data_IF_767942389553
#
_entry.id   IF_767942389553
#
_cell.length_a   1.000
_cell.length_b   1.000
_cell.length_c   1.000
_cell.angle_alpha   90.00
_cell.angle_beta   90.00
_cell.angle_gamma   90.00
#
_symmetry.space_group_name_H-M   'P 1'
#
loop_
_entity.id
_entity.type
_entity.pdbx_description
1 polymer ?
#
# COMPACT_ATOMS: atom_id res chain seq x y z
N UNK A 1 -32.08 4.00 4.13
CA UNK A 1 -30.37 2.94 4.49
C UNK A 1 -29.21 3.74 4.43
N UNK A 2 -27.89 4.14 5.88
CA UNK A 2 -27.17 4.76 5.44
C UNK A 2 -26.37 4.38 4.41
N UNK A 3 -25.76 4.58 3.11
CA UNK A 3 -24.87 4.30 2.44
C UNK A 3 -23.52 3.86 3.37
N UNK A 4 -23.39 3.14 3.57
CA UNK A 4 -21.86 2.24 4.66
C UNK A 4 -20.86 2.43 3.77
N UNK A 5 -20.90 2.29 2.44
CA UNK A 5 -19.82 2.39 1.92
C UNK A 5 -20.03 3.37 0.35
N UNK A 6 -19.38 4.74 0.85
CA UNK A 6 -19.24 5.42 -0.70
C UNK A 6 -19.08 4.51 -1.74
N UNK A 7 -20.13 5.48 -2.63
CA UNK A 7 -19.87 5.24 -3.88
C UNK A 7 -18.33 5.33 -4.83
N UNK A 8 -17.37 4.68 -5.16
CA UNK A 8 -16.12 4.38 -5.72
C UNK A 8 -16.53 5.75 -6.65
N UNK A 9 -15.72 6.85 -7.11
CA UNK A 9 -15.58 7.97 -7.53
C UNK A 9 -14.29 8.20 -8.54
N UNK A 10 -14.23 8.70 -9.11
CA UNK A 10 -12.46 9.03 -9.65
C UNK A 10 -11.34 9.57 -8.55
N UNK A 11 -12.14 9.86 -7.82
CA UNK A 11 -11.09 10.23 -6.42
C UNK A 11 -9.91 8.83 -5.85
N UNK A 12 -11.03 7.69 -5.81
CA UNK A 12 -11.21 6.62 -5.22
C UNK A 12 -10.05 5.63 -6.18
N UNK A 13 -10.61 5.79 -7.66
CA UNK A 13 -9.77 5.13 -8.52
C UNK A 13 -8.28 5.39 -8.83
N UNK A 14 -7.85 6.70 -8.86
CA UNK A 14 -6.70 7.71 -9.03
C UNK A 14 -5.97 7.07 -7.51
N UNK A 15 -6.74 7.43 -6.22
CA UNK A 15 -5.62 7.19 -4.85
C UNK A 15 -5.37 5.55 -4.95
N UNK A 16 -6.00 4.96 -5.68
CA UNK A 16 -5.86 3.69 -5.29
C UNK A 16 -4.71 3.12 -6.43
N UNK A 17 -4.96 3.52 -7.51
CA UNK A 17 -3.52 3.14 -8.59
C UNK A 17 -2.61 3.83 -8.18
N UNK A 18 -2.36 5.09 -7.84
CA UNK A 18 -1.38 5.50 -7.32
C UNK A 18 -0.80 4.98 -5.87
N UNK A 19 -1.58 4.54 -4.72
CA UNK A 19 -1.39 3.70 -3.72
C UNK A 19 -0.25 2.32 -4.70
N UNK A 20 -0.76 1.58 -5.49
CA UNK A 20 -0.49 0.42 -5.72
C UNK A 20 0.58 0.60 -6.54
N UNK A 21 0.83 1.73 -7.46
CA UNK A 21 1.90 2.21 -8.62
C UNK A 21 3.56 2.58 -7.22
N UNK A 22 3.14 3.17 -6.30
CA UNK A 22 4.03 3.72 -5.32
C UNK A 22 4.64 2.44 -4.66
N UNK A 23 3.50 1.93 -3.68
CA UNK A 23 4.21 0.53 -3.09
C UNK A 23 4.96 -0.71 -4.23
N UNK A 24 4.41 -0.77 -5.25
CA UNK A 24 5.40 -1.46 -6.02
C UNK A 24 6.54 -1.35 -6.75
N UNK A 25 6.72 0.20 -6.54
CA UNK A 25 8.00 0.89 -7.15
C UNK A 25 9.01 0.52 -5.72
N UNK A 26 8.61 0.85 -4.64
CA UNK A 26 9.24 0.99 -3.60
C UNK A 26 9.72 -0.17 -3.48
N UNK A 27 9.13 -1.39 -3.01
CA UNK A 27 9.27 -2.58 -3.21
C UNK A 27 10.62 -3.27 -4.46
N UNK A 28 9.96 -2.98 -5.80
CA UNK A 28 11.08 -3.26 -6.66
C UNK A 28 12.46 -2.14 -6.40
N UNK A 29 12.51 -1.22 -6.34
CA UNK A 29 13.41 -0.31 -5.46
C UNK A 29 14.28 -1.48 -4.05
N UNK A 30 13.64 -1.72 -3.52
CA UNK A 30 14.18 -2.09 -2.48
C UNK A 30 14.88 -4.24 -2.60
N UNK A 31 14.00 -4.68 -3.12
CA UNK A 31 14.09 -6.10 -3.05
C UNK A 31 15.41 -6.14 -4.63
N UNK A 32 15.16 -5.45 -5.71
CA UNK A 32 15.53 -5.13 -6.67
C UNK A 32 17.10 -4.93 -6.68
N UNK A 33 17.21 -3.68 -6.42
CA UNK A 33 18.52 -2.97 -6.07
C UNK A 33 19.27 -3.17 -5.04
N UNK A 34 18.57 -2.57 -3.98
CA UNK A 34 19.13 -2.74 -2.50
C UNK A 34 19.74 -4.23 -1.85
N UNK A 35 18.56 -4.83 -1.96
CA UNK A 35 18.88 -5.97 -1.32
C UNK A 35 19.68 -7.49 -2.35
N UNK A 36 18.98 -6.87 -3.73
CA UNK A 36 19.90 -7.92 -5.14
C UNK A 36 18.66 -9.24 -4.82
N UNK A 37 17.52 -9.41 -3.99
CA UNK A 37 16.81 -10.79 -4.16
C UNK A 37 16.13 -11.31 -5.27
N UNK A 38 16.17 -10.70 -6.24
CA UNK A 38 16.07 -10.75 -7.82
C UNK A 38 16.88 -11.96 -8.15
N UNK A 39 18.15 -12.05 -7.74
CA UNK A 39 19.32 -13.00 -7.78
C UNK A 39 18.80 -14.66 -7.61
N UNK A 40 18.07 -14.41 -6.05
CA UNK A 40 17.63 -15.76 -5.27
C UNK A 40 16.39 -16.60 -5.80
N UNK A 41 15.09 -15.81 -6.79
CA UNK A 41 14.66 -16.04 -7.27
C UNK A 41 14.64 -17.47 -8.52
N UNK A 42 14.06 -18.17 -7.75
CA UNK A 42 13.90 -19.82 -8.51
C UNK A 42 12.83 -20.10 -9.51
N UNK A 43 12.06 -18.77 -10.10
CA UNK A 43 11.32 -18.59 -10.71
C UNK A 43 11.06 -17.38 -12.11
N UNK A 44 10.64 -17.59 -12.94
CA UNK A 44 10.72 -16.46 -13.95
C UNK A 44 10.69 -15.00 -13.42
N UNK A 45 11.45 -14.28 -13.84
CA UNK A 45 11.46 -12.81 -13.11
C UNK A 45 10.62 -11.97 -13.56
N UNK A 46 9.55 -12.70 -14.68
CA UNK A 46 8.47 -12.01 -15.54
C UNK A 46 7.64 -12.39 -14.66
N UNK A 47 7.02 -13.78 -14.34
CA UNK A 47 6.23 -14.43 -13.72
C UNK A 47 5.84 -13.24 -12.24
N UNK A 48 6.95 -13.45 -11.49
CA UNK A 48 6.99 -13.22 -10.35
C UNK A 48 6.13 -11.26 -10.35
N UNK A 49 7.19 -10.54 -11.48
CA UNK A 49 6.53 -9.34 -11.22
C UNK A 49 5.28 -8.96 -11.54
N UNK A 50 4.70 -10.15 -12.39
CA UNK A 50 2.90 -9.83 -13.14
C UNK A 50 2.20 -9.99 -11.79
N UNK A 51 2.99 -11.19 -10.84
CA UNK A 51 2.09 -11.62 -9.56
C UNK A 51 2.44 -10.20 -8.86
N UNK A 52 3.49 -9.84 -8.49
CA UNK A 52 3.91 -8.72 -7.41
C UNK A 52 2.72 -7.60 -7.48
N UNK A 53 2.95 -7.42 -8.78
CA UNK A 53 1.63 -6.39 -9.80
C UNK A 53 0.65 -6.83 -9.27
N UNK A 54 -0.06 -7.98 -9.64
CA UNK A 54 -1.41 -7.96 -8.81
C UNK A 54 -1.69 -7.79 -7.31
N UNK A 55 -0.70 -8.25 -6.83
CA UNK A 55 -0.95 -8.59 -5.26
C UNK A 55 -0.87 -6.94 -4.76
N UNK A 56 0.11 -6.05 -5.36
CA UNK A 56 0.38 -4.51 -4.52
C UNK A 56 -1.53 -3.87 -5.34
N UNK A 57 -1.90 -4.23 -6.39
CA UNK A 57 -3.22 -3.89 -6.60
C UNK A 57 -4.26 -4.30 -5.85
N UNK A 58 -4.56 -5.42 -5.45
CA UNK A 58 -5.58 -5.90 -4.59
C UNK A 58 -4.96 -5.51 -2.88
N UNK A 59 -3.83 -5.01 -2.72
CA UNK A 59 -3.69 -4.36 -1.31
C UNK A 59 -3.90 -3.22 -1.18
N UNK A 60 -3.42 -2.27 -2.18
CA UNK A 60 -4.10 -1.04 -2.63
C UNK A 60 -5.56 -0.66 -2.54
N UNK A 61 -6.07 -1.95 -3.03
CA UNK A 61 -7.84 -1.80 -3.11
C UNK A 61 -7.98 -1.83 -1.87
N UNK A 62 -7.79 -2.67 -0.78
CA UNK A 62 -7.79 -2.65 0.13
C UNK A 62 -7.82 -1.56 1.53
N UNK A 63 -6.61 -1.51 0.82
CA UNK A 63 -6.66 -0.40 2.04
C UNK A 63 -6.89 1.05 1.64
N UNK A 64 -7.05 1.21 0.46
CA UNK A 64 -7.90 2.57 -0.19
C UNK A 64 -9.50 2.25 0.17
N UNK A 65 -10.10 1.24 0.22
CA UNK A 65 -11.10 1.29 1.02
C UNK A 65 -11.33 1.97 2.37
N UNK A 66 -10.86 1.05 2.91
CA UNK A 66 -10.60 0.84 4.70
C UNK A 66 -10.01 2.92 4.53
N UNK A 67 -9.40 3.21 3.86
CA UNK A 67 -9.08 4.81 4.07
C UNK A 67 -10.60 5.39 3.95
N UNK A 68 -11.20 4.97 2.47
CA UNK A 68 -12.17 5.83 1.94
C UNK A 68 -13.69 5.39 3.19
N UNK A 69 -13.96 4.32 3.70
CA UNK A 69 -14.71 4.09 4.82
C UNK A 69 -14.84 4.99 6.18
N UNK A 70 -13.58 4.56 6.61
CA UNK A 70 -12.91 5.17 7.89
C UNK A 70 -12.85 6.97 7.96
N UNK A 71 -13.43 7.58 6.89
CA UNK A 71 -12.97 9.07 6.93
C UNK A 71 -13.38 10.22 7.93
N UNK A 72 -12.76 10.68 8.14
CA UNK A 72 -13.00 12.04 8.97
C UNK A 72 -11.67 12.66 7.66
N UNK A 73 -11.87 13.85 6.83
CA UNK A 73 -11.16 14.79 6.32
C UNK A 73 -10.16 15.13 6.60
N UNK A 74 -10.20 15.55 7.52
CA UNK A 74 -8.78 16.23 8.83
C UNK A 74 -8.24 15.80 9.09
N UNK A 75 -8.15 14.25 9.44
CA UNK A 75 -7.08 13.20 9.97
C UNK A 75 -6.79 12.26 8.58
N UNK A 76 -7.16 12.37 7.11
CA UNK A 76 -7.24 11.60 6.54
C UNK A 76 -5.78 11.08 6.32
N UNK A 77 -4.76 11.53 6.50
CA UNK A 77 -3.05 11.52 6.38
C UNK A 77 -2.84 10.75 7.72
N UNK A 78 -3.11 11.23 8.50
CA UNK A 78 -2.25 9.93 10.01
C UNK A 78 -3.51 8.88 10.17
N UNK A 79 -4.53 8.93 9.29
CA UNK A 79 -5.72 7.43 9.51
C UNK A 79 -4.85 6.66 8.36
N UNK A 80 -4.58 7.11 7.28
CA UNK A 80 -3.93 6.51 6.23
C UNK A 80 -2.97 6.03 6.32
N UNK A 81 -1.96 6.34 6.53
CA UNK A 81 -0.80 5.95 7.68
C UNK A 81 -1.11 5.04 8.50
N UNK A 82 -2.27 5.06 9.40
CA UNK A 82 -1.68 4.13 10.67
C UNK A 82 -2.76 2.62 9.93
N UNK A 83 -3.79 2.59 8.93
CA UNK A 83 -4.72 1.68 8.49
C UNK A 83 -3.05 1.24 7.32
N UNK A 84 -2.53 1.53 6.56
CA UNK A 84 -1.51 1.21 5.81
C UNK A 84 -0.16 0.50 7.14
N UNK A 85 0.53 1.11 8.13
CA UNK A 85 0.82 0.34 9.15
C UNK A 85 0.43 -0.94 9.80
N UNK A 86 -1.08 -1.00 10.03
CA UNK A 86 -1.37 -2.27 10.79
C UNK A 86 -1.55 -3.05 9.55
N UNK A 87 -2.37 -2.77 8.07
CA UNK A 87 -2.14 -3.68 7.40
C UNK A 87 -0.46 -4.17 6.73
N UNK A 88 0.05 -3.23 7.01
CA UNK A 88 1.41 -3.57 6.57
C UNK A 88 1.96 -4.83 7.59
N UNK A 89 1.58 -4.69 8.83
CA UNK A 89 2.15 -5.85 10.05
C UNK A 89 1.65 -6.67 9.49
N UNK A 90 -0.18 -6.74 9.36
CA UNK A 90 -0.50 -8.33 9.18
C UNK A 90 -0.13 -8.53 7.79
N UNK A 91 0.16 -8.00 6.40
CA UNK A 91 0.34 -8.68 5.10
C UNK A 91 1.86 -9.38 5.70
N UNK A 92 2.76 -8.95 6.73
CA UNK A 92 4.50 -9.50 7.10
C UNK A 92 3.90 -10.65 7.44
N UNK A 93 2.69 -10.52 8.96
CA UNK A 93 2.25 -11.84 9.56
C UNK A 93 2.12 -12.77 8.71
N UNK A 94 1.05 -13.12 7.57
CA UNK A 94 0.60 -13.66 6.45
C UNK A 94 1.71 -14.46 5.36
N UNK A 95 2.97 -13.60 5.31
CA UNK A 95 3.71 -13.83 4.30
C UNK A 95 4.49 -14.86 5.29
N UNK A 96 5.04 -14.54 6.64
CA UNK A 96 6.08 -15.19 7.27
C UNK A 96 5.59 -16.81 7.68
N UNK A 97 4.11 -16.78 8.00
CA UNK A 97 3.31 -17.90 7.94
C UNK A 97 3.37 -18.85 6.80
N UNK A 98 3.20 -17.96 5.44
CA UNK A 98 3.53 -19.14 4.25
C UNK A 98 5.17 -19.49 4.48
N UNK A 99 5.66 -18.76 5.09
CA UNK A 99 7.55 -19.26 4.87
C UNK A 99 7.81 -18.53 3.64
N UNK A 100 7.13 -17.84 3.23
CA UNK A 100 8.00 -16.54 2.38
C UNK A 100 8.61 -15.63 2.81
N UNK A 101 10.24 -15.91 2.59
CA UNK A 101 11.16 -15.60 3.08
C UNK A 101 12.49 -15.40 2.18
N UNK A 102 13.23 -14.07 1.82
CA UNK A 102 14.45 -14.57 0.98
C UNK A 102 15.86 -15.09 2.06
N UNK A 103 15.21 -15.27 3.31
CA UNK A 103 16.76 -15.97 3.90
C UNK A 103 16.14 -17.69 4.30
N UNK A 104 17.13 -17.98 4.23
CA UNK A 104 17.21 -19.70 4.58
C UNK A 104 17.28 -19.34 6.27
N UNK A 105 17.75 -19.01 7.24
CA UNK A 105 18.08 -18.85 8.84
C UNK A 105 17.17 -18.30 9.00
N UNK A 106 16.12 -18.55 10.03
CA UNK A 106 15.50 -17.57 10.38
C UNK A 106 16.15 -16.64 12.03
N UNK A 107 16.67 -15.50 11.58
CA UNK A 107 17.25 -14.52 12.14
C UNK A 107 16.29 -13.38 12.94
N UNK A 108 15.90 -13.27 14.19
CA UNK A 108 15.46 -12.60 14.61
C UNK A 108 15.43 -10.49 13.69
N UNK A 109 16.99 -10.28 13.31
CA UNK A 109 17.41 -9.46 13.00
C UNK A 109 16.58 -9.29 11.53
N UNK A 110 16.42 -10.42 10.94
CA UNK A 110 15.75 -10.02 9.40
C UNK A 110 14.57 -9.84 9.52
N UNK A 111 13.87 -10.88 10.23
CA UNK A 111 12.23 -10.31 10.60
C UNK A 111 12.10 -9.12 11.37
N UNK A 112 12.98 -8.19 12.24
CA UNK A 112 12.75 -6.99 12.18
C UNK A 112 12.86 -6.39 11.36
N UNK A 113 13.77 -6.26 10.42
CA UNK A 113 13.92 -5.83 9.00
C UNK A 113 12.88 -5.78 8.11
N UNK A 114 12.18 -6.62 8.16
CA UNK A 114 11.91 -7.29 6.95
C UNK A 114 9.98 -6.76 7.57
N UNK A 115 9.40 -7.02 8.69
CA UNK A 115 8.22 -6.31 9.16
C UNK A 115 7.94 -4.64 9.12
N UNK A 116 9.84 -3.97 9.73
CA UNK A 116 9.71 -2.90 9.79
C UNK A 116 9.65 -1.88 8.39
N UNK A 117 10.28 -2.86 7.54
CA UNK A 117 9.90 -2.68 5.71
C UNK A 117 8.68 -2.68 5.24
N UNK A 118 7.91 -3.16 5.73
CA UNK A 118 6.72 -3.98 5.46
C UNK A 118 5.44 -2.83 5.47
N UNK A 119 5.72 -2.88 7.11
CA UNK A 119 5.04 -0.90 7.70
C UNK A 119 5.34 -0.13 7.35
N UNK A 120 6.50 0.52 7.00
CA UNK A 120 6.77 1.50 6.56
C UNK A 120 6.25 1.76 5.11
N UNK A 121 6.68 0.48 4.27
CA UNK A 121 6.61 0.94 3.06
C UNK A 121 4.65 1.15 2.72
N UNK A 122 3.85 0.11 3.59
CA UNK A 122 2.04 -0.26 3.36
C UNK A 122 1.96 1.20 4.40
N UNK A 123 2.55 2.18 5.47
CA UNK A 123 2.49 3.62 5.76
C UNK A 123 2.68 4.50 4.78
N UNK A 124 3.63 4.46 3.77
CA UNK A 124 3.74 5.72 2.69
C UNK A 124 2.86 5.18 1.27
N UNK A 125 2.12 4.26 1.20
CA UNK A 125 1.53 3.81 0.76
C UNK A 125 -0.35 4.87 0.98
N UNK A 126 -0.43 4.52 2.38
CA UNK A 126 -1.99 4.75 2.51
C UNK A 126 -1.36 6.61 3.13
N UNK A 127 -0.23 7.20 3.31
CA UNK A 127 -0.40 8.44 3.10
C UNK A 127 -0.29 9.26 1.79
N UNK A 128 0.40 8.35 0.19
CA UNK A 128 -0.22 8.84 -0.85
C UNK A 128 -1.59 9.06 -0.84
N UNK A 129 -1.95 7.64 -0.72
CA UNK A 129 -4.12 7.67 -0.51
C UNK A 129 -4.39 8.95 0.01
N UNK A 130 -4.61 8.63 1.34
CA UNK A 130 -4.56 9.91 1.89
C UNK A 130 -4.56 11.35 1.31
N UNK A 131 -3.03 11.90 0.97
CA UNK A 131 -2.68 12.83 0.08
C UNK A 131 -4.01 13.33 -0.87
N UNK A 132 -3.95 12.32 -2.11
CA UNK A 132 -4.08 12.22 -3.14
C UNK A 132 -5.75 12.35 -2.96
N UNK A 133 -6.22 12.10 -2.25
CA UNK A 133 -7.54 12.20 -1.73
C UNK A 133 -8.17 13.74 -1.24
N UNK A 134 -7.19 14.27 -0.54
CA UNK A 134 -7.41 15.66 0.37
C UNK A 134 -7.09 16.30 -0.82
N UNK A 135 -6.27 16.13 -1.76
CA UNK A 135 -6.00 17.42 -2.97
C UNK A 135 -7.14 17.48 -3.86
N UNK A 136 -7.22 16.11 -4.13
CA UNK A 136 -8.50 16.06 -5.24
C UNK A 136 -10.31 16.62 -4.25
N UNK A 137 -10.65 15.94 -3.32
CA UNK A 137 -11.42 17.46 -2.87
C UNK A 137 -11.45 18.35 -2.48
N UNK A 138 -9.82 19.50 -2.11
CA UNK A 138 -9.72 20.51 -2.13
C UNK A 138 -9.50 21.50 -3.27
N UNK A 139 -9.75 20.65 -4.19
CA UNK A 139 -9.63 21.30 -5.69
C UNK A 139 -10.95 21.29 -6.35
N UNK A 140 -11.80 20.31 -6.30
CA UNK A 140 -13.00 20.52 -6.09
C UNK A 140 -14.03 21.37 -5.62
N UNK A 141 -14.03 21.79 -4.06
CA UNK A 141 -14.54 22.63 -3.63
C UNK A 141 -13.70 23.99 -4.12
N UNK A 142 -12.50 24.28 -4.63
CA UNK A 142 -12.40 25.18 -4.87
C UNK A 142 -13.21 25.38 -6.48
N UNK A 143 -13.24 24.62 -7.31
CA UNK A 143 -13.76 24.79 -8.71
C UNK A 143 -15.41 24.91 -8.66
N UNK A 144 -15.86 24.45 -7.33
CA UNK A 144 -17.06 25.28 -6.88
C UNK A 144 -17.45 26.33 -6.22
N UNK A 145 -16.75 26.99 -5.78
CA UNK A 145 -16.52 28.68 -5.86
C UNK A 145 -16.12 29.74 -6.44
N UNK A 146 -15.63 28.95 -7.88
CA UNK A 146 -14.93 30.02 -8.61
C UNK A 146 -16.08 30.22 -10.06
N UNK A 147 -17.16 29.25 -9.54
CA UNK A 147 -18.72 29.24 -10.83
C UNK A 147 -19.83 30.09 -9.95
#
# INVERSE_FOLDING_TARGET
>A
MNQIIPKPDLKFFISWLAFSASMFLLSYGWHGFILNDFLKISYPLDIFLIISVLVYLGIGLFITTLTYVGKKIKDSFKYGMLVGAIAGVFIYAVAFLFGISFYTIIDLKYIALDLGWQAFEQSFGGLVCGWLYRFQYLRERRLLHAN
#
